data_IF_127220363275
#
_entry.id   IF_127220363275
#
_cell.length_a   1.000
_cell.length_b   1.000
_cell.length_c   1.000
_cell.angle_alpha   90.00
_cell.angle_beta   90.00
_cell.angle_gamma   90.00
#
_symmetry.space_group_name_H-M   'P 1'
#
loop_
_entity.id
_entity.type
_entity.pdbx_description
1 polymer ?
#
# COMPACT_ATOMS: atom_id res chain seq x y z
N UNK A 1 24.83 10.35 -7.91
CA UNK A 1 23.94 11.39 -7.14
C UNK A 1 22.44 10.98 -6.67
N UNK A 2 21.81 10.90 -7.15
CA UNK A 2 20.85 10.73 -7.05
C UNK A 2 20.11 9.45 -6.59
N UNK A 3 21.10 8.47 -7.02
CA UNK A 3 20.85 7.16 -6.39
C UNK A 3 20.52 6.91 -4.95
N UNK A 4 21.62 7.67 -4.78
CA UNK A 4 21.18 7.51 -3.10
C UNK A 4 20.57 8.03 -2.40
N UNK A 5 19.84 9.37 -2.84
CA UNK A 5 18.61 10.04 -2.57
C UNK A 5 17.23 9.06 -2.77
N UNK A 6 17.31 8.46 -4.05
CA UNK A 6 16.17 7.92 -4.52
C UNK A 6 16.04 6.38 -3.41
N UNK A 7 17.28 6.09 -3.10
CA UNK A 7 17.31 4.85 -1.74
C UNK A 7 16.84 5.33 -1.09
N UNK A 8 17.51 6.22 -0.01
CA UNK A 8 16.50 6.71 1.03
C UNK A 8 15.10 6.97 0.97
N UNK A 9 14.77 7.65 -0.34
CA UNK A 9 13.44 7.44 -0.59
C UNK A 9 12.44 6.55 0.09
N UNK A 10 13.22 5.29 -0.74
CA UNK A 10 12.33 4.07 -0.46
C UNK A 10 11.66 4.06 0.93
N UNK A 11 12.86 4.37 1.99
CA UNK A 11 12.61 3.73 3.11
C UNK A 11 11.37 5.50 4.19
N UNK A 12 11.49 6.41 3.37
CA UNK A 12 10.72 7.54 3.53
C UNK A 12 10.06 8.15 2.97
N UNK A 13 9.63 6.93 2.34
CA UNK A 13 8.02 7.47 1.65
C UNK A 13 6.84 7.59 2.41
N UNK A 14 6.04 8.97 2.06
CA UNK A 14 5.07 9.19 2.81
C UNK A 14 3.56 8.64 2.54
N UNK A 15 3.22 7.94 3.76
CA UNK A 15 2.00 7.45 3.38
C UNK A 15 0.94 7.96 2.16
N UNK A 16 1.35 9.29 1.70
CA UNK A 16 0.46 9.92 0.72
C UNK A 16 0.96 9.11 -0.91
N UNK A 17 2.30 8.70 -0.61
CA UNK A 17 2.98 8.07 -2.03
C UNK A 17 2.33 6.58 -1.62
N UNK A 18 1.99 5.62 -0.76
CA UNK A 18 1.68 4.62 -0.71
C UNK A 18 0.42 4.85 -1.24
N UNK A 19 -0.24 5.61 -0.76
CA UNK A 19 -1.90 5.43 -1.20
C UNK A 19 -1.74 5.60 -2.39
N UNK A 20 -1.06 6.47 -3.23
CA UNK A 20 -1.22 6.82 -4.46
C UNK A 20 -0.87 5.45 -4.83
N UNK A 21 -0.08 5.23 -4.86
CA UNK A 21 0.55 3.53 -5.44
C UNK A 21 -0.81 2.46 -5.31
N UNK A 22 -0.95 2.50 -4.14
CA UNK A 22 -2.48 1.47 -3.82
C UNK A 22 -3.42 2.02 -4.40
N UNK A 23 -4.05 3.26 -5.09
CA UNK A 23 -4.75 3.22 -5.59
C UNK A 23 -4.72 2.65 -7.04
N UNK A 24 -3.41 2.97 -7.93
CA UNK A 24 -2.94 2.95 -8.66
C UNK A 24 -3.26 1.11 -9.36
N UNK A 25 -2.40 0.29 -8.10
CA UNK A 25 -2.31 -1.34 -8.19
C UNK A 25 -4.46 -1.23 -7.76
N UNK A 26 -5.28 -0.87 -7.36
CA UNK A 26 -5.96 -1.61 -7.10
C UNK A 26 -6.59 -1.14 -8.43
N UNK A 27 -6.71 0.17 -9.09
CA UNK A 27 -7.56 0.06 -10.50
C UNK A 27 -6.88 -0.54 -11.13
N UNK A 28 -5.74 -0.80 -11.65
CA UNK A 28 -5.01 -2.04 -12.55
C UNK A 28 -5.18 -3.72 -11.84
N UNK A 29 -6.08 -3.79 -11.09
CA UNK A 29 -6.54 -4.91 -10.48
C UNK A 29 -7.83 -5.15 -10.81
N UNK A 30 -8.65 -4.07 -11.09
CA UNK A 30 -9.78 -3.81 -11.53
C UNK A 30 -10.13 -4.03 -13.30
N UNK A 31 -8.83 -4.24 -13.79
CA UNK A 31 -9.01 -4.15 -15.35
C UNK A 31 -8.25 -5.59 -15.90
N UNK A 32 -7.32 -5.76 -14.97
CA UNK A 32 -6.88 -7.69 -15.55
C UNK A 32 -6.99 -8.58 -14.07
N UNK A 33 -7.32 -7.91 -13.14
CA UNK A 33 -7.82 -9.47 -12.03
C UNK A 33 -6.70 -10.28 -12.13
N UNK A 34 -5.86 -9.74 -12.45
CA UNK A 34 -4.16 -11.11 -11.84
C UNK A 34 -3.85 -11.23 -10.44
N UNK A 35 -3.55 -12.30 -10.01
CA UNK A 35 -3.31 -12.32 -8.58
C UNK A 35 -1.87 -11.54 -8.01
N UNK A 36 -1.25 -11.67 -8.78
CA UNK A 36 0.51 -10.92 -9.13
C UNK A 36 -0.21 -9.37 -8.61
N UNK A 37 -0.99 -8.86 -8.70
CA UNK A 37 -1.59 -7.27 -8.57
C UNK A 37 -2.08 -7.37 -7.26
N UNK A 38 -2.96 -8.51 -7.13
CA UNK A 38 -3.58 -8.37 -6.14
C UNK A 38 -2.57 -8.47 -4.64
N UNK A 39 -1.04 -9.61 -4.61
CA UNK A 39 -0.63 -9.43 -3.53
C UNK A 39 -0.20 -8.69 -3.70
N UNK A 40 0.08 -7.70 -4.81
CA UNK A 40 0.90 -6.32 -4.47
C UNK A 40 0.12 -5.35 -3.68
N UNK A 41 -1.28 -5.20 -3.71
CA UNK A 41 -2.04 -5.01 -3.09
C UNK A 41 -2.14 -4.67 -1.51
N UNK A 42 -2.02 -6.38 -1.41
CA UNK A 42 -1.95 -6.47 0.04
C UNK A 42 -0.90 -6.15 0.88
N UNK A 43 0.76 -6.07 -0.20
CA UNK A 43 1.79 -5.87 0.67
C UNK A 43 1.97 -4.17 0.71
N UNK A 44 1.33 -2.96 -0.24
CA UNK A 44 1.38 -1.76 -0.16
C UNK A 44 0.48 -1.27 1.07
N UNK A 45 -0.55 -2.31 1.33
CA UNK A 45 -1.63 -2.02 2.62
C UNK A 45 -0.71 -2.47 3.71
N UNK A 46 -0.03 -3.53 4.04
CA UNK A 46 0.88 -3.67 4.54
C UNK A 46 1.51 -2.64 4.97
N UNK A 47 2.43 -2.33 4.36
CA UNK A 47 3.75 -1.58 3.91
C UNK A 47 2.60 -0.17 5.39
N UNK A 48 1.87 0.21 4.43
CA UNK A 48 0.74 1.56 4.85
C UNK A 48 0.79 1.62 6.47
N UNK A 49 -0.01 0.38 6.81
CA UNK A 49 -0.19 -0.16 8.23
C UNK A 49 0.50 0.01 9.09
N UNK A 50 1.99 -0.40 8.98
CA UNK A 50 3.43 -0.40 9.65
C UNK A 50 3.64 0.93 9.29
N UNK A 51 3.87 2.16 8.89
CA UNK A 51 4.19 3.25 8.45
C UNK A 51 4.14 3.94 9.74
N UNK A 52 4.99 4.36 10.40
CA UNK A 52 5.05 5.44 12.07
C UNK A 52 4.22 6.90 11.53
N UNK A 53 3.98 7.32 10.36
CA UNK A 53 3.47 8.17 10.09
C UNK A 53 1.56 8.09 10.06
N UNK A 54 1.21 6.62 9.40
CA UNK A 54 -0.15 6.36 9.44
C UNK A 54 -0.75 6.06 10.97
N UNK A 55 0.32 5.86 11.85
CA UNK A 55 0.03 5.51 13.29
C UNK A 55 -1.03 6.20 14.05
N UNK A 56 -0.51 8.12 13.42
CA UNK A 56 -1.24 8.70 14.03
C UNK A 56 -2.60 9.45 13.74
N UNK A 57 -3.11 8.33 12.48
CA UNK A 57 -4.83 8.40 12.42
C UNK A 57 -5.64 7.09 12.05
N UNK A 58 -5.70 6.89 13.32
CA UNK A 58 -7.01 5.29 13.69
C UNK A 58 -7.89 5.46 13.16
N UNK A 59 -8.90 6.42 12.79
CA UNK A 59 -9.65 6.43 12.18
C UNK A 59 -9.05 5.72 10.18
N UNK A 60 -8.20 6.30 10.24
CA UNK A 60 -7.78 5.74 8.29
C UNK A 60 -6.73 4.31 8.53
N UNK A 61 -6.38 4.27 9.41
CA UNK A 61 -5.77 2.99 9.59
C UNK A 61 -6.98 1.92 9.76
N UNK A 62 -7.64 2.18 10.43
CA UNK A 62 -8.80 0.92 10.55
C UNK A 62 -9.72 0.77 9.40
N UNK A 63 -10.26 1.65 8.67
CA UNK A 63 -10.29 1.84 7.19
C UNK A 63 -9.33 0.61 6.17
N UNK A 64 -8.03 0.81 6.28
CA UNK A 64 -7.23 0.32 5.92
C UNK A 64 -6.36 -0.95 6.18
N UNK A 65 -7.22 -1.64 7.32
CA UNK A 65 -7.16 -2.93 8.11
C UNK A 65 -7.99 -3.82 7.31
N UNK A 66 -9.66 -3.22 7.46
CA UNK A 66 -10.29 -3.43 6.47
C UNK A 66 -10.78 -3.68 5.70
N UNK A 67 -9.95 -2.75 4.80
CA UNK A 67 -9.32 -3.45 3.04
C UNK A 67 -8.34 -4.12 3.17
N UNK A 68 -7.80 -4.35 4.09
CA UNK A 68 -6.08 -5.64 4.03
C UNK A 68 -6.90 -6.94 4.06
N UNK A 69 -7.96 -6.78 4.79
CA UNK A 69 -8.70 -8.15 5.45
C UNK A 69 -9.24 -8.98 4.19
N UNK A 70 -9.86 -8.08 3.47
CA UNK A 70 -10.61 -8.10 2.33
C UNK A 70 -9.98 -8.36 0.79
N UNK A 71 -9.02 -7.82 0.60
CA UNK A 71 -7.75 -8.28 -0.36
C UNK A 71 -6.95 -9.44 -0.07
N UNK A 72 -6.65 -9.64 0.97
CA UNK A 72 -5.98 -11.33 1.83
C UNK A 72 -6.86 -12.18 1.26
N UNK A 73 -8.58 -11.99 0.96
CA UNK A 73 -9.32 -12.88 1.03
C UNK A 73 -9.38 -12.85 -0.30
N UNK A 74 -9.09 -12.07 -1.33
CA UNK A 74 -8.86 -12.36 -2.84
C UNK A 74 -7.33 -12.90 -3.37
N UNK A 75 -6.90 -13.06 -2.65
CA UNK A 75 -5.23 -13.80 -2.75
C UNK A 75 -5.41 -15.04 -2.05
N UNK A 76 -5.35 -16.00 -2.91
CA UNK A 76 -5.19 -17.35 -2.98
C UNK A 76 -4.16 -17.99 -2.95
#
# INVERSE_FOLDING_TARGET
>A
MNDLSEMTNLFETSPKLIEMRLGFLVQSFLQTKTQDLAKAVVKQLEILLGHPDCIGYPNERCGYQKMLVQWRAIVI
#
